data_IF_814434052749
#
_entry.id   IF_814434052749
#
_cell.length_a   1.000
_cell.length_b   1.000
_cell.length_c   1.000
_cell.angle_alpha   90.00
_cell.angle_beta   90.00
_cell.angle_gamma   90.00
#
_symmetry.space_group_name_H-M   'P 1'
#
loop_
_entity.id
_entity.type
_entity.pdbx_description
1 polymer ?
#
# COMPACT_ATOMS: atom_id res chain seq x y z
N UNK A 1 28.28 9.07 2.37
CA UNK A 1 28.41 9.78 1.25
C UNK A 1 27.28 10.84 0.87
N UNK A 2 27.31 11.87 0.17
CA UNK A 2 26.55 12.36 -0.46
C UNK A 2 25.78 11.88 -1.78
N UNK A 3 24.41 11.83 -2.12
CA UNK A 3 23.81 11.24 -3.16
C UNK A 3 23.94 12.41 -4.00
N UNK A 4 24.28 12.05 -5.79
CA UNK A 4 24.18 12.60 -6.97
C UNK A 4 23.18 13.22 -7.01
N UNK A 5 23.19 14.51 -7.61
CA UNK A 5 21.58 15.36 -7.43
C UNK A 5 20.43 14.79 -8.86
N UNK A 6 20.87 13.91 -9.80
CA UNK A 6 20.00 13.00 -10.65
C UNK A 6 20.07 12.06 -10.04
N UNK A 7 20.18 11.34 -8.93
CA UNK A 7 19.65 9.98 -7.96
C UNK A 7 18.53 10.40 -7.08
N UNK A 8 19.02 11.85 -6.32
CA UNK A 8 17.84 12.07 -5.02
C UNK A 8 17.61 13.56 -5.91
N UNK A 9 16.62 13.48 -6.69
CA UNK A 9 16.28 14.74 -7.56
C UNK A 9 15.20 15.75 -6.04
N UNK A 10 15.51 16.89 -6.84
CA UNK A 10 14.86 17.93 -5.20
C UNK A 10 13.96 18.88 -6.36
N UNK A 11 12.40 19.74 -5.54
CA UNK A 11 12.02 20.49 -6.75
C UNK A 11 12.84 21.92 -6.27
N UNK A 12 12.67 22.78 -6.55
CA UNK A 12 13.25 24.16 -6.67
C UNK A 12 13.19 25.04 -5.09
N UNK A 13 12.18 24.44 -4.18
CA UNK A 13 11.96 24.68 -2.69
C UNK A 13 12.15 24.20 -1.82
N UNK A 14 13.58 23.13 -2.50
CA UNK A 14 14.19 22.09 -1.67
C UNK A 14 13.44 20.40 -0.94
N UNK A 15 12.12 20.29 -1.28
CA UNK A 15 11.54 19.58 -1.44
C UNK A 15 11.63 18.13 -2.10
N UNK A 16 11.32 17.18 -1.86
CA UNK A 16 11.09 16.28 -2.72
C UNK A 16 10.58 16.56 -3.74
N UNK A 17 10.69 15.67 -5.12
CA UNK A 17 10.41 16.28 -6.45
C UNK A 17 9.15 15.76 -6.70
N UNK A 18 8.54 14.91 -6.20
CA UNK A 18 7.18 14.08 -6.64
C UNK A 18 6.38 14.30 -5.67
N UNK A 19 6.54 13.50 -4.48
CA UNK A 19 5.92 14.11 -3.46
C UNK A 19 5.33 15.38 -2.77
N UNK A 20 6.46 16.67 -2.74
CA UNK A 20 6.60 17.70 -2.38
C UNK A 20 7.05 18.06 -0.75
N UNK A 21 7.27 16.83 -0.42
CA UNK A 21 7.83 16.76 1.53
C UNK A 21 8.72 17.11 1.78
N UNK A 22 9.52 17.62 2.99
CA UNK A 22 10.61 17.21 3.17
C UNK A 22 10.08 17.06 5.30
N UNK A 23 11.01 16.43 6.02
CA UNK A 23 11.10 15.87 7.05
C UNK A 23 10.70 16.93 7.99
N UNK A 24 10.73 18.00 7.90
CA UNK A 24 9.44 18.76 8.28
C UNK A 24 8.02 18.78 8.60
N UNK A 25 7.84 19.07 6.93
CA UNK A 25 6.47 18.90 6.11
C UNK A 25 5.25 17.55 6.42
N UNK A 26 6.51 16.24 6.99
CA UNK A 26 6.35 14.60 7.11
C UNK A 26 5.98 14.55 8.41
N UNK A 27 4.99 13.53 8.27
CA UNK A 27 4.85 13.05 9.69
C UNK A 27 4.97 11.66 10.31
N UNK A 28 4.96 11.36 11.33
CA UNK A 28 5.68 9.60 11.21
C UNK A 28 4.35 8.71 11.26
N UNK A 29 2.94 9.09 11.05
CA UNK A 29 1.80 8.58 10.61
C UNK A 29 1.17 8.62 9.45
N UNK A 30 1.47 8.03 8.34
CA UNK A 30 1.33 8.32 6.62
C UNK A 30 0.26 7.58 6.30
N UNK A 31 -0.96 8.53 5.83
CA UNK A 31 -1.71 7.35 5.22
C UNK A 31 -1.56 7.57 3.82
N UNK A 32 -1.72 6.27 2.80
CA UNK A 32 -1.54 6.39 2.12
C UNK A 32 -2.94 5.68 1.31
N UNK A 33 -3.23 6.75 0.39
CA UNK A 33 -4.90 6.37 -0.52
C UNK A 33 -4.17 6.49 -2.14
N UNK A 34 -4.84 5.69 -2.67
CA UNK A 34 -4.76 5.71 -4.67
C UNK A 34 -5.34 6.78 -5.47
N UNK A 35 -6.16 7.75 -4.61
CA UNK A 35 -6.98 8.43 -4.98
C UNK A 35 -6.65 10.07 -4.55
N UNK A 36 -6.29 11.25 -5.60
CA UNK A 36 -6.31 11.80 -5.22
C UNK A 36 -7.38 12.85 -4.12
N UNK A 37 -8.50 12.62 -4.71
CA UNK A 37 -9.44 13.33 -4.08
C UNK A 37 -10.11 12.42 -2.38
N UNK A 38 -9.48 10.95 -2.14
CA UNK A 38 -9.27 10.89 -0.68
C UNK A 38 -8.35 11.26 -0.38
N UNK A 39 -8.01 11.95 -0.10
CA UNK A 39 -6.79 13.14 0.58
C UNK A 39 -7.97 13.94 1.33
N UNK A 40 -8.71 15.25 0.64
CA UNK A 40 -9.28 15.63 0.62
C UNK A 40 -10.89 15.07 2.00
N UNK A 41 -10.69 13.96 2.13
CA UNK A 41 -11.72 13.21 3.11
C UNK A 41 -11.15 13.55 4.14
N UNK A 42 -9.72 13.61 4.69
CA UNK A 42 -8.81 13.97 5.60
C UNK A 42 -8.55 15.68 6.12
N UNK A 43 -9.19 16.46 4.93
CA UNK A 43 -9.04 17.94 4.94
C UNK A 43 -10.44 17.85 5.97
N UNK A 44 -11.07 17.09 6.05
CA UNK A 44 -12.93 17.15 6.27
C UNK A 44 -12.69 17.23 8.03
N UNK A 45 -11.27 15.61 8.65
CA UNK A 45 -11.28 15.71 9.66
C UNK A 45 -10.24 16.12 10.20
N UNK A 46 -9.19 16.39 9.92
CA UNK A 46 -8.00 17.05 9.77
C UNK A 46 -8.57 18.24 11.36
N UNK A 47 -8.13 18.43 12.47
CA UNK A 47 -8.61 20.08 13.17
C UNK A 47 -8.06 20.83 12.75
N UNK A 48 -6.44 20.82 12.03
CA UNK A 48 -6.07 21.72 11.51
C UNK A 48 -5.08 21.20 10.66
N UNK A 49 -4.61 22.45 9.24
CA UNK A 49 -3.71 21.79 8.06
C UNK A 49 -2.47 22.59 8.26
N UNK A 50 -1.61 22.01 8.13
CA UNK A 50 -0.36 22.49 8.60
C UNK A 50 0.78 22.83 7.27
N UNK A 51 0.12 21.72 5.98
CA UNK A 51 1.05 21.85 5.04
C UNK A 51 0.07 20.71 3.85
N UNK A 52 0.09 21.46 2.76
CA UNK A 52 -0.35 20.67 1.33
C UNK A 52 0.07 21.12 0.53
N UNK A 53 0.38 19.73 -0.39
CA UNK A 53 0.99 20.41 -1.77
C UNK A 53 0.28 19.35 -2.90
N UNK A 54 0.50 19.41 -4.22
CA UNK A 54 -0.28 18.77 -4.88
C UNK A 54 0.73 18.71 -6.63
N UNK A 55 0.94 17.71 -7.00
CA UNK A 55 2.10 17.53 -8.15
C UNK A 55 1.38 16.34 -8.31
N UNK A 56 0.93 16.30 -9.52
CA UNK A 56 0.48 15.22 -10.91
C UNK A 56 -0.22 14.29 -10.04
N UNK A 57 -0.42 13.36 -9.81
CA UNK A 57 -1.35 12.47 -8.98
C UNK A 57 -1.13 12.45 -7.71
N UNK A 58 -0.01 12.97 -7.51
CA UNK A 58 0.13 13.51 -5.68
C UNK A 58 0.18 14.42 -5.53
N UNK A 59 -1.10 14.20 -4.06
CA UNK A 59 -1.52 15.03 -3.65
C UNK A 59 -1.28 15.16 -1.69
N UNK A 60 -0.07 16.01 -1.27
CA UNK A 60 -0.01 15.53 -0.02
C UNK A 60 -0.84 16.68 0.94
N UNK A 61 -1.31 15.75 2.22
CA UNK A 61 -1.68 16.85 3.22
C UNK A 61 -1.40 16.47 4.51
N UNK A 62 -0.95 17.33 5.33
CA UNK A 62 0.02 17.07 6.57
C UNK A 62 -0.87 18.43 7.59
N UNK A 63 -1.46 17.64 8.71
CA UNK A 63 -2.22 17.99 9.92
C UNK A 63 -2.29 17.40 10.99
N UNK A 64 -3.10 18.17 11.95
CA UNK A 64 -3.29 17.54 13.21
C UNK A 64 -5.07 16.60 13.60
N UNK A 65 -5.01 15.54 14.15
CA UNK A 65 -5.85 15.00 14.72
C UNK A 65 -6.06 14.54 16.21
N UNK A 66 -6.78 15.57 17.00
CA UNK A 66 -6.68 15.24 18.30
C UNK A 66 -5.38 15.74 19.11
N UNK A 67 -4.30 16.99 18.52
CA UNK A 67 -3.35 16.89 18.60
C UNK A 67 -2.07 16.03 18.37
N UNK A 68 -2.21 14.91 17.73
CA UNK A 68 -1.36 14.19 17.13
C UNK A 68 -1.33 14.35 15.57
N UNK A 69 0.13 14.28 15.18
CA UNK A 69 0.43 14.76 13.39
C UNK A 69 0.42 13.74 12.48
N UNK A 70 -0.21 13.58 11.65
CA UNK A 70 -0.87 12.82 9.96
C UNK A 70 -0.66 13.31 8.97
N UNK A 71 0.20 12.73 7.80
CA UNK A 71 0.04 13.38 6.69
C UNK A 71 -0.67 12.44 5.77
N UNK A 72 -1.56 12.43 5.25
CA UNK A 72 -2.45 11.83 4.09
C UNK A 72 -1.58 12.14 2.77
N UNK A 73 -1.18 11.30 2.01
CA UNK A 73 -0.68 10.84 0.56
C UNK A 73 -0.99 10.15 -0.44
N UNK A 74 -1.36 10.79 -1.62
CA UNK A 74 -2.43 10.33 -2.62
C UNK A 74 -0.88 9.02 -2.90
N UNK A 75 -0.99 8.25 -3.79
CA UNK A 75 -0.20 7.46 -4.54
C UNK A 75 0.00 7.27 -6.15
N UNK A 76 -1.76 7.59 -6.23
CA UNK A 76 -2.10 6.99 -7.73
C UNK A 76 -2.26 5.60 -7.46
N UNK A 77 -2.67 4.66 -8.81
CA UNK A 77 -2.22 3.43 -8.87
C UNK A 77 -1.42 2.74 -9.68
N UNK A 78 -0.89 1.41 -8.82
CA UNK A 78 -0.02 0.39 -9.06
C UNK A 78 1.44 0.27 -7.89
N UNK A 79 2.21 -0.43 -8.47
CA UNK A 79 3.47 -0.84 -7.51
C UNK A 79 4.68 0.45 -8.31
N UNK A 80 4.66 0.52 -9.62
CA UNK A 80 5.61 1.49 -10.25
C UNK A 80 5.47 3.01 -9.25
N UNK A 81 4.01 3.59 -9.05
CA UNK A 81 4.61 4.70 -8.62
C UNK A 81 4.06 4.38 -6.97
N UNK A 82 4.74 3.27 -6.42
CA UNK A 82 4.80 3.45 -5.01
C UNK A 82 6.11 3.34 -4.73
N UNK A 83 6.91 2.57 -5.91
CA UNK A 83 8.44 2.78 -6.07
C UNK A 83 8.68 4.17 -5.52
N UNK A 84 8.26 5.40 -6.06
CA UNK A 84 8.54 6.71 -6.20
C UNK A 84 8.16 7.12 -4.65
N UNK A 85 7.22 6.90 -4.54
CA UNK A 85 6.38 7.11 -3.15
C UNK A 85 7.02 6.87 -1.97
N UNK A 86 7.50 5.66 -1.66
CA UNK A 86 8.28 4.66 -0.69
C UNK A 86 9.21 5.53 -0.57
N UNK A 87 10.59 5.60 -1.61
CA UNK A 87 11.46 5.60 -1.57
C UNK A 87 11.46 7.65 -1.34
N UNK A 88 10.42 8.40 -2.02
CA UNK A 88 10.82 9.65 -1.94
C UNK A 88 10.05 10.02 0.25
N UNK A 89 9.52 9.16 0.74
CA UNK A 89 8.91 9.11 2.14
C UNK A 89 10.18 8.82 3.08
N UNK A 90 10.96 7.96 2.62
CA UNK A 90 12.18 7.24 3.81
C UNK A 90 13.18 8.11 3.63
N UNK A 91 13.33 9.05 2.16
CA UNK A 91 14.28 10.37 1.86
C UNK A 91 13.94 11.80 2.53
N UNK A 92 12.77 11.75 3.04
CA UNK A 92 12.32 12.98 3.67
C UNK A 92 12.54 12.66 4.87
N UNK A 93 12.04 11.20 5.74
CA UNK A 93 12.24 10.87 6.83
C UNK A 93 13.39 11.08 7.43
N UNK A 94 14.57 10.49 6.62
CA UNK A 94 16.13 9.67 6.83
C UNK A 94 17.04 10.26 6.04
N UNK A 95 16.90 11.82 4.90
CA UNK A 95 18.08 12.31 5.03
C UNK A 95 18.15 13.96 4.94
N UNK A 96 19.32 14.30 5.25
CA UNK A 96 19.17 15.58 5.16
C UNK A 96 19.38 16.21 3.48
N UNK A 97 18.51 16.72 2.77
CA UNK A 97 17.91 16.90 1.68
C UNK A 97 18.87 17.85 0.95
N UNK A 98 19.28 18.83 1.80
CA UNK A 98 20.17 19.76 1.24
C UNK A 98 21.98 19.39 0.85
N UNK A 99 22.35 18.55 1.68
CA UNK A 99 23.78 17.81 1.42
C UNK A 99 23.40 16.43 1.24
N UNK A 100 22.13 16.15 0.85
CA UNK A 100 21.56 14.86 0.19
C UNK A 100 22.62 13.49 0.81
N UNK A 101 22.61 13.87 2.14
CA UNK A 101 23.17 12.45 2.52
C UNK A 101 22.47 11.89 4.28
N UNK A 102 22.33 10.54 4.20
CA UNK A 102 22.05 9.99 5.59
C UNK A 102 22.09 10.75 6.58
N UNK A 103 21.07 11.03 7.71
CA UNK A 103 20.84 11.31 8.49
C UNK A 103 21.77 9.83 9.74
N UNK A 104 22.10 10.48 10.93
CA UNK A 104 22.51 9.54 11.61
C UNK A 104 21.42 8.73 12.54
N UNK A 105 19.99 8.87 12.70
CA UNK A 105 19.41 8.51 13.59
C UNK A 105 18.12 8.12 12.40
N UNK A 106 17.71 6.88 12.06
CA UNK A 106 16.82 6.58 11.78
C UNK A 106 14.95 7.03 12.38
N UNK A 107 14.40 7.34 11.39
CA UNK A 107 13.18 7.37 11.50
C UNK A 107 12.33 6.88 10.90
N UNK A 108 11.83 6.16 11.76
CA UNK A 108 10.53 5.02 11.52
C UNK A 108 9.52 5.86 11.08
N UNK A 109 8.54 5.35 9.78
CA UNK A 109 7.39 5.90 9.66
C UNK A 109 6.44 4.85 9.74
N UNK A 110 5.22 5.02 10.60
CA UNK A 110 4.33 3.56 9.97
C UNK A 110 2.97 4.39 8.65
N UNK A 111 3.25 3.61 7.75
CA UNK A 111 2.72 4.09 6.41
C UNK A 111 1.47 3.02 6.52
N UNK A 112 -0.07 3.65 6.49
CA UNK A 112 -1.07 2.88 6.91
C UNK A 112 -2.22 3.15 5.23
N UNK A 113 -2.50 2.34 4.38
CA UNK A 113 -2.66 2.01 3.01
C UNK A 113 -4.52 2.05 3.86
N UNK A 114 -5.14 2.72 3.15
CA UNK A 114 -6.36 2.98 2.85
C UNK A 114 -6.80 2.27 1.41
N UNK A 115 -7.02 2.02 1.28
CA UNK A 115 -7.28 1.18 -0.45
C UNK A 115 -8.87 0.93 -0.36
N UNK A 116 -9.12 0.19 -1.83
CA UNK A 116 -10.46 -0.02 -2.42
C UNK A 116 -9.55 -1.76 -3.01
N UNK A 117 -10.40 -2.75 -2.80
CA UNK A 117 -10.47 -3.83 -3.32
C UNK A 117 -11.17 -4.59 -3.79
N UNK A 118 -10.81 -5.77 -4.57
CA UNK A 118 -12.09 -7.24 -4.84
C UNK A 118 -11.79 -8.17 -4.43
N UNK A 119 -13.00 -8.83 -3.38
CA UNK A 119 -12.75 -9.74 -2.55
C UNK A 119 -12.66 -11.14 -3.49
N UNK A 120 -11.79 -12.44 -3.06
CA UNK A 120 -12.16 -13.38 -3.82
C UNK A 120 -12.98 -14.31 -3.23
N UNK A 121 -13.68 -14.42 -1.88
CA UNK A 121 -13.96 -15.17 -0.77
C UNK A 121 -15.56 -14.81 -1.09
N UNK A 122 -16.19 -15.51 -1.32
CA UNK A 122 -17.67 -15.56 -1.33
C UNK A 122 -18.57 -14.97 0.12
N UNK A 123 -17.98 -15.13 1.08
CA UNK A 123 -18.53 -14.80 2.62
C UNK A 123 -17.69 -13.23 3.18
N UNK A 124 -17.33 -12.59 2.29
CA UNK A 124 -16.33 -11.65 2.27
C UNK A 124 -17.42 -10.33 1.24
N UNK A 125 -18.58 -9.73 1.79
CA UNK A 125 -19.21 -8.96 1.19
C UNK A 125 -18.68 -7.46 0.79
N UNK A 126 -19.67 -6.60 -0.02
CA UNK A 126 -18.85 -5.29 -0.07
C UNK A 126 -18.84 -4.43 0.44
N UNK A 127 -18.53 -3.54 0.90
CA UNK A 127 -18.64 -2.69 2.03
C UNK A 127 -18.10 -3.27 3.38
N UNK A 128 -17.08 -4.62 3.51
CA UNK A 128 -16.58 -5.09 4.10
C UNK A 128 -15.08 -4.28 4.53
N UNK A 129 -14.28 -4.38 5.38
CA UNK A 129 -12.91 -4.08 5.65
C UNK A 129 -12.05 -5.46 5.70
N UNK A 130 -10.63 -5.50 4.94
CA UNK A 130 -10.28 -6.53 4.84
C UNK A 130 -8.78 -6.01 5.63
N UNK A 131 -7.95 -6.34 6.23
CA UNK A 131 -7.05 -6.02 6.61
C UNK A 131 -5.90 -6.91 6.20
N UNK A 132 -4.42 -6.83 5.55
CA UNK A 132 -3.89 -7.39 5.18
C UNK A 132 -2.99 -8.20 5.93
N UNK A 133 -2.84 -8.94 6.33
CA UNK A 133 -1.57 -9.79 7.34
C UNK A 133 -0.40 -9.94 6.65
N UNK A 134 -0.76 -10.05 5.43
CA UNK A 134 0.48 -11.17 4.09
C UNK A 134 0.02 -10.13 3.29
N UNK A 135 1.23 -9.78 2.26
CA UNK A 135 0.45 -9.95 0.83
C UNK A 135 1.81 -10.53 -0.17
N UNK A 136 1.20 -10.89 -1.10
CA UNK A 136 2.13 -11.69 -2.00
C UNK A 136 2.17 -10.84 -3.69
N UNK A 137 3.21 -10.44 -4.30
CA UNK A 137 3.81 -9.42 -5.08
C UNK A 137 3.80 -10.06 -6.26
N UNK A 138 2.68 -10.29 -7.59
CA UNK A 138 2.78 -10.49 -8.90
C UNK A 138 3.21 -9.21 -9.90
N UNK A 139 3.98 -8.53 -9.06
CA UNK A 139 4.58 -7.24 -9.69
C UNK A 139 5.88 -7.26 -10.17
N UNK A 140 6.25 -7.72 -9.58
CA UNK A 140 7.87 -7.97 -9.30
C UNK A 140 8.75 -6.93 -9.23
N UNK A 141 8.30 -6.22 -8.54
CA UNK A 141 9.63 -4.86 -8.36
C UNK A 141 10.20 -4.93 -7.51
N UNK A 142 10.33 -5.61 -6.27
CA UNK A 142 11.12 -6.21 -5.20
C UNK A 142 12.29 -6.85 -5.96
N UNK A 143 11.64 -7.73 -7.12
CA UNK A 143 13.51 -8.02 -7.43
C UNK A 143 14.28 -7.21 -8.36
N UNK A 144 14.31 -5.98 -8.43
CA UNK A 144 15.20 -5.07 -8.98
C UNK A 144 15.70 -4.44 -7.59
N UNK A 145 15.46 -4.40 -6.25
CA UNK A 145 16.25 -4.30 -4.92
C UNK A 145 17.33 -5.16 -4.65
N UNK A 146 17.82 -5.07 -3.60
CA UNK A 146 18.62 -5.82 -2.60
C UNK A 146 18.07 -5.55 -1.51
N UNK A 147 17.10 -6.25 -1.16
CA UNK A 147 15.77 -5.79 0.19
C UNK A 147 16.50 -6.94 1.41
N UNK A 148 17.41 -7.49 1.21
CA UNK A 148 17.45 -8.43 2.70
C UNK A 148 16.19 -9.44 2.95
N UNK A 149 16.43 -10.72 4.14
CA UNK A 149 15.20 -11.04 4.25
C UNK A 149 13.85 -10.72 5.14
N UNK A 150 14.71 -9.51 5.90
CA UNK A 150 12.99 -9.30 7.04
C UNK A 150 12.48 -9.32 6.64
N UNK A 151 11.12 -9.28 7.00
CA UNK A 151 9.83 -9.23 6.26
C UNK A 151 9.30 -10.12 5.00
N UNK A 152 10.09 -10.62 5.02
CA UNK A 152 9.61 -11.88 3.15
C UNK A 152 9.56 -13.21 3.55
N UNK A 153 8.98 -13.83 3.01
CA UNK A 153 8.38 -15.09 3.32
C UNK A 153 8.92 -16.24 2.66
N UNK A 154 9.82 -16.67 2.29
CA UNK A 154 10.54 -17.72 1.43
C UNK A 154 9.47 -18.72 1.34
N UNK A 155 8.94 -19.36 2.25
CA UNK A 155 8.55 -20.87 2.25
C UNK A 155 6.70 -20.79 2.35
N UNK A 156 6.38 -19.40 2.34
CA UNK A 156 5.41 -19.00 2.17
C UNK A 156 5.48 -18.70 0.05
N UNK A 157 6.45 -18.08 -0.22
CA UNK A 157 6.63 -18.09 -1.30
C UNK A 157 6.20 -19.51 -2.48
N UNK A 158 7.18 -20.59 -1.47
CA UNK A 158 7.84 -21.73 -2.39
C UNK A 158 6.30 -22.36 -2.60
N UNK A 159 5.64 -22.85 -1.35
CA UNK A 159 4.24 -22.92 -1.11
C UNK A 159 3.41 -22.37 -2.22
N UNK A 160 3.47 -21.00 -2.38
CA UNK A 160 2.33 -19.86 -3.33
C UNK A 160 2.71 -20.51 -4.84
N UNK A 161 4.05 -20.47 -5.49
CA UNK A 161 4.41 -21.00 -6.39
C UNK A 161 4.21 -22.65 -6.72
N UNK A 162 4.05 -23.61 -5.94
CA UNK A 162 4.09 -24.78 -6.19
C UNK A 162 2.04 -24.93 -6.95
N UNK A 163 1.74 -24.18 -5.87
CA UNK A 163 0.07 -23.96 -5.63
C UNK A 163 -0.36 -23.14 -7.34
N UNK A 164 0.19 -22.47 -7.58
CA UNK A 164 -0.32 -21.49 -8.74
C UNK A 164 0.37 -21.76 -10.00
N UNK A 165 1.26 -22.64 -10.12
CA UNK A 165 2.34 -23.09 -11.39
C UNK A 165 2.29 -22.10 -11.78
N UNK A 166 2.57 -21.03 -12.17
CA UNK A 166 2.92 -19.74 -12.87
C UNK A 166 3.71 -20.30 -13.87
N UNK A 167 3.18 -19.43 -15.42
CA UNK A 167 4.26 -19.62 -16.22
C UNK A 167 5.74 -18.67 -15.95
N UNK A 168 6.73 -19.34 -15.99
CA UNK A 168 8.31 -18.59 -15.87
C UNK A 168 8.56 -17.10 -16.73
N UNK A 169 7.93 -17.06 -18.00
CA UNK A 169 7.93 -16.01 -17.95
C UNK A 169 7.13 -14.56 -17.82
N UNK A 170 6.53 -14.83 -16.64
CA UNK A 170 6.26 -13.62 -15.41
C UNK A 170 6.98 -13.56 -14.65
N UNK A 171 6.79 -12.16 -13.83
CA UNK A 171 7.36 -11.57 -12.86
C UNK A 171 7.61 -12.67 -12.55
N UNK A 172 8.42 -13.14 -11.04
CA UNK A 172 8.82 -13.70 -9.84
C UNK A 172 7.86 -13.15 -8.88
N UNK A 173 6.78 -13.82 -8.29
CA UNK A 173 6.45 -13.27 -6.95
C UNK A 173 7.51 -13.15 -5.88
N UNK A 174 6.53 -12.18 -5.07
CA UNK A 174 7.57 -11.88 -3.69
C UNK A 174 6.29 -11.97 -2.51
N UNK A 175 6.31 -12.80 -1.64
CA UNK A 175 5.67 -12.69 -0.13
C UNK A 175 6.22 -12.03 1.05
N UNK A 176 5.24 -11.19 1.69
CA UNK A 176 5.57 -10.18 2.39
C UNK A 176 5.11 -9.68 3.61
N UNK A 177 5.21 -9.69 4.71
CA UNK A 177 4.38 -9.28 6.18
C UNK A 177 4.36 -7.91 6.43
N UNK A 178 2.68 -7.58 6.46
CA UNK A 178 2.35 -6.50 7.48
C UNK A 178 2.42 -6.38 8.44
N UNK A 179 2.54 -4.86 9.33
CA UNK A 179 2.93 -4.99 10.71
C UNK A 179 2.17 -5.53 11.90
N UNK A 180 2.96 -5.89 12.27
CA UNK A 180 1.81 -7.29 13.07
C UNK A 180 1.12 -6.32 14.66
N UNK A 181 2.07 -4.91 15.05
CA UNK A 181 1.75 -3.79 15.86
C UNK A 181 0.42 -2.96 15.29
N UNK A 182 0.49 -2.69 13.79
CA UNK A 182 -0.23 -1.91 13.37
C UNK A 182 -1.55 -2.24 12.81
N UNK A 183 -1.44 -3.89 12.63
CA UNK A 183 -2.64 -5.12 12.62
C UNK A 183 -3.26 -5.06 13.99
N UNK A 184 -2.55 -5.37 15.02
CA UNK A 184 -3.39 -5.11 16.48
C UNK A 184 -3.76 -3.91 16.75
N UNK A 185 -3.26 -2.81 16.62
CA UNK A 185 -3.63 -1.92 16.60
C UNK A 185 -4.99 -1.38 16.13
N UNK A 186 -5.05 -1.58 14.89
CA UNK A 186 -6.32 -0.96 13.72
C UNK A 186 -6.99 -2.20 13.28
N UNK A 187 -7.03 -3.40 13.14
CA UNK A 187 -7.77 -4.58 12.44
C UNK A 187 -8.75 -5.01 13.41
N UNK A 188 -9.55 -4.56 14.46
CA UNK A 188 -10.17 -5.18 15.36
C UNK A 188 -11.67 -4.95 14.83
N UNK A 189 -11.99 -6.29 14.56
CA UNK A 189 -13.64 -6.05 14.02
C UNK A 189 -13.35 -6.12 12.48
N UNK A 190 -12.65 -6.60 11.64
CA UNK A 190 -12.27 -6.12 10.23
C UNK A 190 -12.12 -7.97 9.66
N UNK A 191 -11.87 -8.29 8.44
CA UNK A 191 -11.44 -9.26 8.21
C UNK A 191 -9.69 -9.52 7.94
N UNK A 192 -9.21 -10.68 7.76
CA UNK A 192 -7.99 -10.72 7.76
C UNK A 192 -7.45 -11.57 6.84
N UNK A 193 -6.56 -11.28 5.75
CA UNK A 193 -6.09 -12.37 5.04
C UNK A 193 -5.38 -11.85 4.15
N UNK A 194 -4.60 -12.55 2.95
CA UNK A 194 -3.69 -12.68 2.34
C UNK A 194 -4.03 -11.37 1.15
N UNK A 195 -3.51 -10.83 0.87
CA UNK A 195 -3.84 -9.99 -0.09
C UNK A 195 -2.67 -10.14 -1.47
N UNK A 196 -3.69 -9.99 -2.64
CA UNK A 196 -2.65 -10.28 -3.97
C UNK A 196 -2.46 -9.33 -4.43
N UNK A 197 -1.61 -8.47 -5.03
CA UNK A 197 -1.25 -7.38 -5.71
C UNK A 197 -1.08 -7.69 -6.75
N UNK A 198 -1.31 -7.26 -8.17
CA UNK A 198 -1.44 -7.46 -9.49
C UNK A 198 -0.66 -5.92 -9.88
N UNK A 199 0.10 -6.66 -11.30
CA UNK A 199 0.76 -5.29 -11.97
C UNK A 199 -0.37 -4.47 -12.67
N UNK A 200 -1.56 -4.49 -12.57
CA UNK A 200 -2.39 -4.32 -13.62
C UNK A 200 -3.74 -4.70 -13.63
N UNK A 201 -4.69 -3.71 -13.46
CA UNK A 201 -6.01 -4.57 -13.31
C UNK A 201 -7.34 -5.20 -14.31
N UNK A 202 -6.91 -5.50 -15.18
CA UNK A 202 -7.64 -6.32 -16.23
C UNK A 202 -6.95 -7.61 -16.09
N UNK A 203 -6.34 -7.85 -17.06
CA UNK A 203 -5.90 -9.47 -16.82
C UNK A 203 -5.00 -9.98 -16.31
N UNK A 204 -4.36 -9.13 -15.75
CA UNK A 204 -3.52 -9.27 -14.59
C UNK A 204 -4.31 -9.79 -13.10
N UNK A 205 -5.52 -9.63 -13.26
CA UNK A 205 -6.53 -9.75 -12.07
C UNK A 205 -7.73 -10.70 -13.01
N UNK A 206 -7.22 -11.37 -13.68
CA UNK A 206 -8.06 -12.34 -14.33
C UNK A 206 -9.43 -11.60 -15.15
N UNK A 207 -9.55 -10.41 -15.63
CA UNK A 207 -10.66 -9.95 -16.23
C UNK A 207 -10.55 -10.00 -17.70
N UNK A 208 -11.42 -11.15 -18.22
CA UNK A 208 -11.37 -11.05 -19.87
C UNK A 208 -12.18 -10.32 -20.54
N UNK A 209 -11.62 -9.19 -21.29
CA UNK A 209 -12.57 -8.36 -22.39
C UNK A 209 -12.12 -9.22 -23.55
N UNK A 210 -11.79 -7.98 -24.16
CA UNK A 210 -11.15 -8.53 -25.49
C UNK A 210 -9.67 -9.02 -25.65
N UNK A 211 -8.76 -8.85 -25.07
CA UNK A 211 -7.56 -9.56 -24.37
C UNK A 211 -7.79 -10.59 -23.45
N UNK A 212 -7.69 -12.18 -23.78
CA UNK A 212 -7.84 -12.57 -22.94
C UNK A 212 -6.50 -12.78 -21.72
N UNK A 213 -6.54 -13.25 -20.36
CA UNK A 213 -5.87 -13.22 -19.76
C UNK A 213 -4.80 -14.64 -20.22
N UNK A 214 -3.57 -14.59 -19.87
CA UNK A 214 -3.13 -15.92 -20.14
C UNK A 214 -3.17 -16.74 -19.18
N UNK A 215 -3.55 -16.48 -18.07
CA UNK A 215 -3.68 -17.83 -16.66
C UNK A 215 -4.99 -17.43 -16.42
N UNK A 216 -5.62 -19.08 -16.27
CA UNK A 216 -6.80 -19.28 -16.61
C UNK A 216 -7.14 -19.56 -15.48
N UNK A 217 -8.53 -19.28 -15.15
CA UNK A 217 -9.21 -19.98 -13.81
C UNK A 217 -7.70 -19.05 -12.77
N UNK A 218 -7.73 -17.27 -12.84
CA UNK A 218 -6.93 -16.78 -11.88
C UNK A 218 -7.92 -17.04 -10.43
N UNK A 219 -8.69 -16.64 -10.68
CA UNK A 219 -9.24 -15.75 -9.15
C UNK A 219 -9.69 -17.21 -8.35
N UNK A 220 -9.95 -17.99 -9.05
CA UNK A 220 -10.68 -19.64 -8.63
C UNK A 220 -8.77 -20.22 -7.79
N UNK A 221 -7.70 -20.27 -8.40
CA UNK A 221 -6.19 -20.90 -7.92
C UNK A 221 -6.11 -19.75 -6.96
N UNK A 222 -6.10 -17.94 -7.03
CA UNK A 222 -5.89 -17.32 -5.62
C UNK A 222 -6.93 -17.87 -4.78
N UNK A 223 -8.19 -17.34 -5.10
CA UNK A 223 -8.95 -17.90 -3.65
C UNK A 223 -9.21 -19.30 -2.52
N UNK A 224 -8.54 -20.22 -3.59
CA UNK A 224 -8.30 -21.84 -2.89
C UNK A 224 -6.99 -21.45 -2.35
N UNK A 225 -6.05 -20.35 -2.54
CA UNK A 225 -4.52 -20.96 -1.76
C UNK A 225 -5.00 -20.21 -0.33
N UNK A 226 -3.96 -21.19 0.35
CA UNK A 226 -4.19 -20.46 2.36
C UNK A 226 -2.55 -20.50 2.69
N UNK A 227 -2.24 -19.91 3.58
CA UNK A 227 -0.89 -19.73 3.76
C UNK A 227 -1.48 -19.56 5.98
N UNK A 228 -0.78 -20.68 6.19
CA UNK A 228 -1.38 -21.02 7.91
C UNK A 228 -2.46 -21.02 8.61
N UNK A 229 -3.31 -21.33 7.78
CA UNK A 229 -4.84 -20.99 8.22
C UNK A 229 -5.33 -19.78 7.61
N UNK A 230 -4.42 -19.03 6.75
CA UNK A 230 -4.83 -17.46 6.37
C UNK A 230 -5.40 -17.41 4.96
N UNK A 231 -6.92 -17.34 4.64
CA UNK A 231 -6.66 -17.43 2.74
C UNK A 231 -6.28 -16.18 1.86
N UNK A 232 -6.27 -16.27 1.08
CA UNK A 232 -6.47 -15.20 -0.10
C UNK A 232 -7.53 -14.55 0.71
N UNK A 233 -7.90 -12.71 0.26
CA UNK A 233 -8.70 -12.34 0.73
C UNK A 233 -9.40 -11.74 -0.63
N UNK A 234 -8.39 -11.10 -1.01
CA UNK A 234 -8.43 -9.94 -1.94
C UNK A 234 -7.54 -9.46 -3.02
N UNK A 235 -7.73 -8.82 -3.89
CA UNK A 235 -6.66 -8.28 -5.23
C UNK A 235 -6.89 -6.78 -5.04
N UNK A 236 -5.64 -6.10 -5.09
CA UNK A 236 -5.57 -4.88 -5.55
C UNK A 236 -4.38 -4.62 -5.88
N UNK A 237 -3.76 -3.57 -6.17
CA UNK A 237 -2.41 -3.49 -7.04
C UNK A 237 -1.31 -2.40 -6.51
N UNK A 238 -0.99 -2.52 -4.92
CA UNK A 238 -0.11 -1.80 -4.69
C UNK A 238 0.78 -2.40 -2.93
N UNK A 239 -0.39 -3.01 -2.33
CA UNK A 239 -0.25 -3.85 -0.83
C UNK A 239 1.36 -4.35 -0.60
N UNK A 240 1.76 -5.09 -1.45
CA UNK A 240 2.94 -5.74 -1.86
C UNK A 240 3.88 -4.63 -1.73
N UNK A 241 4.21 -4.00 -2.86
CA UNK A 241 4.95 -2.96 -2.88
C UNK A 241 5.19 -2.44 -1.71
N UNK A 242 3.98 -1.90 -0.89
CA UNK A 242 4.30 -0.88 -0.17
C UNK A 242 5.01 -1.76 1.52
N UNK A 243 4.22 -3.04 1.57
CA UNK A 243 4.74 -3.95 2.28
C UNK A 243 6.16 -4.43 2.75
N UNK A 244 6.99 -4.61 1.32
CA UNK A 244 7.99 -4.53 0.69
C UNK A 244 9.37 -3.48 0.74
N UNK A 245 8.67 -2.65 0.70
CA UNK A 245 9.99 -1.45 0.92
C UNK A 245 9.93 -1.23 2.46
N UNK A 246 8.88 -0.75 3.27
CA UNK A 246 8.55 -0.36 4.48
C UNK A 246 9.35 -1.90 5.07
N UNK A 247 9.51 -2.97 5.10
CA UNK A 247 10.23 -3.70 5.55
C UNK A 247 11.93 -3.64 5.03
N UNK A 248 11.86 -3.62 4.75
CA UNK A 248 13.57 -3.16 3.84
C UNK A 248 14.50 -2.12 3.80
N UNK A 249 13.01 -0.93 4.57
CA UNK A 249 13.61 0.81 4.51
C UNK A 249 13.25 0.46 6.16
N UNK A 250 12.97 -0.14 7.06
CA UNK A 250 12.64 -0.57 8.28
C UNK A 250 11.88 0.31 8.82
N UNK A 251 10.47 0.30 8.14
CA UNK A 251 9.30 1.18 8.68
C UNK A 251 8.11 0.23 8.85
N UNK A 252 7.34 0.61 9.33
CA UNK A 252 5.49 -0.30 9.19
C UNK A 252 5.03 0.21 8.87
N UNK A 253 4.28 -1.05 7.93
CA UNK A 253 3.20 -0.80 7.33
C UNK A 253 1.74 -1.64 7.22
N UNK A 254 0.74 -1.56 7.29
CA UNK A 254 -0.03 -1.81 7.03
C UNK A 254 -1.15 -1.73 5.99
N UNK A 255 -2.05 -2.06 5.23
CA UNK A 255 -3.03 -1.82 4.46
C UNK A 255 -3.95 -2.56 4.74
N UNK A 256 -5.42 -1.55 4.72
CA UNK A 256 -6.44 -2.18 5.49
C UNK A 256 -7.66 -1.62 3.80
N UNK A 257 -8.07 -2.72 3.08
CA UNK A 257 -9.10 -2.11 1.96
C UNK A 257 -10.39 -2.20 2.54
N UNK A 258 -11.30 -1.07 1.58
CA UNK A 258 -12.69 -1.32 1.57
C UNK A 258 -13.12 -2.28 0.37
N UNK A 259 -13.71 -3.60 0.53
CA UNK A 259 -14.23 -4.04 -0.59
C UNK A 259 -15.73 -3.51 -1.28
N UNK A 260 -14.93 -3.23 -2.31
CA UNK A 260 -15.89 -2.81 -3.48
C UNK A 260 -16.88 -3.71 -4.49
N UNK A 261 -15.93 -4.65 -4.89
CA UNK A 261 -16.37 -6.14 -5.34
C UNK A 261 -16.60 -7.39 -5.11
N UNK A 262 -17.18 -7.75 -4.98
CA UNK A 262 -17.11 -9.65 -4.58
C UNK A 262 -17.54 -10.44 -6.01
N UNK A 263 -16.22 -10.91 -6.31
CA UNK A 263 -15.80 -11.64 -7.55
C UNK A 263 -16.73 -12.47 -7.77
N UNK A 264 -16.89 -13.57 -6.52
CA UNK A 264 -17.66 -14.92 -7.00
C UNK A 264 -19.23 -14.85 -6.51
N UNK A 265 -19.33 -13.53 -6.08
CA UNK A 265 -21.16 -13.03 -6.05
C UNK A 265 -21.17 -12.61 -7.28
N UNK A 266 -20.74 -11.71 -8.12
CA UNK A 266 -20.64 -10.96 -9.03
C UNK A 266 -21.05 -9.63 -9.02
N UNK A 267 -21.14 -9.34 -7.62
CA UNK A 267 -21.65 -7.99 -7.15
C UNK A 267 -20.88 -6.79 -7.08
N UNK A 268 -20.94 -5.35 -6.51
CA UNK A 268 -19.87 -4.73 -7.28
C UNK A 268 -20.83 -3.49 -6.29
N UNK A 269 -19.92 -2.63 -5.96
CA UNK A 269 -20.36 -1.15 -4.74
C UNK A 269 -20.33 0.08 -5.69
N UNK A 270 -21.43 0.45 -5.99
CA UNK A 270 -21.53 1.48 -7.04
C UNK A 270 -21.61 3.23 -6.41
N UNK A 271 -21.85 2.83 -4.85
CA UNK A 271 -21.19 4.39 -4.53
C UNK A 271 -20.32 3.58 -3.10
N UNK A 272 -19.10 3.88 -3.23
CA UNK A 272 -18.23 3.58 -1.95
C UNK A 272 -17.89 4.53 -1.17
N UNK A 273 -18.02 5.94 -1.41
CA UNK A 273 -17.12 6.92 -0.60
C UNK A 273 -18.20 7.27 0.69
N UNK A 274 -18.95 7.19 1.07
CA UNK A 274 -19.69 6.92 2.69
C UNK A 274 -18.80 5.89 3.28
N UNK A 275 -18.81 4.51 2.84
CA UNK A 275 -17.82 3.34 3.93
C UNK A 275 -16.58 4.20 3.74
N UNK A 276 -16.32 4.58 2.64
CA UNK A 276 -14.35 4.68 2.63
C UNK A 276 -14.45 6.25 3.87
N UNK A 277 -14.94 6.97 3.96
CA UNK A 277 -15.39 8.60 4.91
C UNK A 277 -15.40 7.18 6.62
N UNK A 278 -16.12 6.61 6.58
CA UNK A 278 -16.53 5.72 7.64
C UNK A 278 -15.02 4.66 8.38
N UNK A 279 -14.34 4.60 6.99
CA UNK A 279 -13.02 3.61 7.31
C UNK A 279 -11.84 4.37 8.06
N UNK A 280 -11.74 5.84 7.11
CA UNK A 280 -10.71 6.50 7.45
C UNK A 280 -10.93 7.38 8.79
N UNK A 281 -12.13 7.71 9.35
CA UNK A 281 -12.84 7.89 10.35
C UNK A 281 -12.25 6.57 11.51
N UNK A 282 -12.64 5.59 11.26
CA UNK A 282 -12.24 4.34 12.10
C UNK A 282 -11.17 4.54 12.55
N UNK A 283 -10.31 4.56 11.37
CA UNK A 283 -8.68 4.07 11.28
C UNK A 283 -7.78 5.31 11.67
N UNK A 284 -7.92 6.31 11.74
CA UNK A 284 -7.39 7.95 12.06
C UNK A 284 -7.52 7.84 14.04
N UNK A 285 -9.03 7.25 14.54
CA UNK A 285 -9.62 7.20 15.74
C UNK A 285 -8.61 6.16 16.50
N UNK A 286 -8.29 5.23 15.52
CA UNK A 286 -7.36 3.65 15.95
C UNK A 286 -5.81 4.38 16.01
N UNK A 287 -5.22 5.13 15.11
CA UNK A 287 -3.94 5.20 15.35
C UNK A 287 -3.63 6.86 16.24
N UNK A 288 -4.39 7.53 17.13
CA UNK A 288 -4.32 8.17 18.20
C UNK A 288 -4.00 7.64 19.25
#
# INVERSE_FOLDING_TARGET
MSIKSSELVLAPDGSLYHIHLTGETLADNVFLVGDPERVNMFKDIFDSVEHESLNRELHALTGRYHGERFTALSTGMGCDNIDIVATELDAAANFDLSSRTPLKEHRSLNLIRIGTSGSLQANIDCGSLVASRYAIGMDGLLNYYQHGEEGFDKNMLEAFCQHMQLDPNLATPYCVHGSTELLNKIAEGMHHGITVTAPGFYGPQGRDIRLKPSIGQLNEKLASFSWNGTPVTNLEMETSAIYGFANALRHQALTVCLIIANRPAGTFLNDYHPQMRDAIGTIIERMK
#
